data_IF_954889956037
#
_entry.id   IF_954889956037
#
_cell.length_a   1.000
_cell.length_b   1.000
_cell.length_c   1.000
_cell.angle_alpha   90.00
_cell.angle_beta   90.00
_cell.angle_gamma   90.00
#
_symmetry.space_group_name_H-M   'P 1'
#
loop_
_entity.id
_entity.type
_entity.pdbx_description
1 polymer ?
#
# COMPACT_ATOMS: atom_id res chain seq x y z
N UNK A 1 -8.20 29.37 -10.61
CA UNK A 1 -8.89 27.58 -10.38
C UNK A 1 -7.48 27.13 -9.89
N UNK A 2 -6.28 26.96 -9.85
CA UNK A 2 -5.15 26.12 -9.12
C UNK A 2 -5.11 25.89 -8.18
N UNK A 3 -5.43 27.04 -6.95
CA UNK A 3 -5.49 26.48 -5.81
C UNK A 3 -6.16 26.04 -4.75
N UNK A 4 -7.59 25.94 -5.60
CA UNK A 4 -8.32 24.65 -4.63
C UNK A 4 -7.98 23.62 -5.71
N UNK A 5 -7.58 23.14 -6.55
CA UNK A 5 -7.20 21.76 -7.03
C UNK A 5 -6.01 21.28 -6.14
N UNK A 6 -5.19 22.28 -5.79
CA UNK A 6 -4.07 21.76 -4.52
C UNK A 6 -4.41 20.98 -3.26
N UNK A 7 -4.97 22.13 -2.64
CA UNK A 7 -6.00 22.00 -1.40
C UNK A 7 -6.59 20.58 -1.47
N UNK A 8 -7.52 20.32 -2.68
CA UNK A 8 -8.03 18.86 -2.60
C UNK A 8 -7.13 17.70 -2.90
N UNK A 9 -5.87 17.84 -3.57
CA UNK A 9 -4.62 16.65 -3.60
C UNK A 9 -4.34 16.56 -2.12
N UNK A 10 -3.79 17.27 -1.33
CA UNK A 10 -3.44 17.91 -0.19
C UNK A 10 -4.11 17.33 0.68
N UNK A 11 -5.38 17.63 0.49
CA UNK A 11 -6.28 16.93 1.44
C UNK A 11 -6.27 15.14 1.79
N UNK A 12 -6.71 14.70 0.04
CA UNK A 12 -6.56 13.23 -0.16
C UNK A 12 -5.55 12.82 0.31
N UNK A 13 -4.47 13.19 -0.11
CA UNK A 13 -2.83 12.61 0.55
C UNK A 13 -2.95 12.60 1.93
N UNK A 14 -3.13 13.64 2.94
CA UNK A 14 -3.18 13.68 3.83
C UNK A 14 -4.43 12.85 5.04
N UNK A 15 -5.74 12.44 3.90
CA UNK A 15 -6.66 11.81 4.32
C UNK A 15 -5.90 10.36 4.18
N UNK A 16 -5.60 9.93 3.29
CA UNK A 16 -4.69 8.51 2.48
C UNK A 16 -3.70 7.96 3.74
N UNK A 17 -2.61 9.16 4.24
CA UNK A 17 -1.99 8.68 5.06
C UNK A 17 -2.60 8.42 6.52
N UNK A 18 -3.37 8.51 6.79
CA UNK A 18 -3.69 8.97 7.96
C UNK A 18 -4.67 7.44 8.49
N UNK A 19 -5.44 7.10 7.48
CA UNK A 19 -5.63 5.69 6.83
C UNK A 19 -5.18 4.56 6.85
N UNK A 20 -3.78 4.56 6.16
CA UNK A 20 -2.80 4.08 6.41
C UNK A 20 -1.89 3.18 7.20
N UNK A 21 -1.70 4.81 8.24
CA UNK A 21 -1.30 4.91 9.09
C UNK A 21 -2.04 3.89 10.42
N UNK A 22 -3.49 4.56 10.85
CA UNK A 22 -4.20 3.62 11.29
C UNK A 22 -4.24 2.03 10.86
N UNK A 23 -4.44 1.84 9.63
CA UNK A 23 -4.94 0.47 9.56
C UNK A 23 -2.98 -0.02 9.32
N UNK A 24 -2.53 0.39 9.78
CA UNK A 24 -0.89 -0.35 9.40
C UNK A 24 -0.54 -1.52 10.57
N UNK A 25 -1.30 -1.48 11.47
CA UNK A 25 -1.67 -3.03 12.35
C UNK A 25 -2.01 -4.48 11.90
N UNK A 26 -2.72 -3.81 10.89
CA UNK A 26 -3.62 -4.86 9.85
C UNK A 26 -3.32 -4.97 8.34
N UNK A 27 -2.56 -4.17 8.28
CA UNK A 27 -1.13 -4.55 6.65
C UNK A 27 -0.26 -5.49 7.52
N UNK A 28 0.27 -5.20 8.56
CA UNK A 28 1.54 -6.12 9.27
C UNK A 28 0.97 -7.33 9.41
N UNK A 29 -0.72 -7.69 10.11
CA UNK A 29 -1.07 -9.07 10.07
C UNK A 29 -1.42 -9.72 8.58
N UNK A 30 -1.60 -9.07 8.12
CA UNK A 30 -2.06 -9.45 6.41
C UNK A 30 -0.47 -9.76 6.06
N UNK A 31 0.39 -8.68 5.94
CA UNK A 31 1.63 -9.38 5.71
C UNK A 31 2.39 -10.19 5.98
N UNK A 32 2.05 -10.86 7.45
CA UNK A 32 2.30 -11.83 7.95
C UNK A 32 1.95 -12.82 7.52
N UNK A 33 0.52 -13.27 7.73
CA UNK A 33 -0.50 -14.05 6.96
C UNK A 33 0.23 -14.66 5.60
N UNK A 34 0.19 -13.92 4.85
CA UNK A 34 0.96 -14.67 3.06
C UNK A 34 2.32 -14.52 3.33
N UNK A 35 3.44 -14.36 4.35
CA UNK A 35 4.59 -14.44 3.96
C UNK A 35 4.36 -16.04 4.78
N UNK A 36 3.74 -16.28 5.97
CA UNK A 36 3.55 -18.29 6.43
C UNK A 36 2.96 -19.10 5.35
N UNK A 37 1.66 -18.51 4.82
CA UNK A 37 1.14 -19.25 3.35
C UNK A 37 2.51 -19.46 2.29
N UNK A 38 2.84 -18.54 2.13
CA UNK A 38 3.91 -18.74 1.15
C UNK A 38 5.27 -19.76 1.28
N UNK A 39 5.73 -19.58 2.68
CA UNK A 39 6.57 -20.32 3.18
C UNK A 39 6.05 -22.05 3.01
N UNK A 40 5.15 -21.65 3.39
CA UNK A 40 4.22 -22.88 3.93
C UNK A 40 3.88 -24.19 2.19
N UNK A 41 3.80 -23.11 1.34
CA UNK A 41 3.12 -23.21 0.12
C UNK A 41 4.28 -23.70 -1.13
N UNK A 42 5.34 -22.72 -0.70
CA UNK A 42 6.56 -23.47 -1.42
C UNK A 42 6.98 -24.40 -2.18
N UNK A 43 7.11 -25.33 -1.48
CA UNK A 43 7.77 -27.09 -2.28
C UNK A 43 6.23 -27.52 -3.02
N UNK A 44 5.24 -27.38 -2.86
CA UNK A 44 4.12 -27.41 -3.87
C UNK A 44 3.84 -26.67 -5.13
N UNK A 45 3.87 -25.69 -4.58
CA UNK A 45 3.64 -24.15 -5.61
C UNK A 45 4.64 -23.26 -5.95
N UNK A 46 5.96 -23.53 -6.20
CA UNK A 46 7.14 -22.16 -6.19
C UNK A 46 7.00 -21.22 -6.65
N UNK A 47 6.30 -21.39 -8.56
CA UNK A 47 5.87 -19.77 -9.05
C UNK A 47 4.94 -19.11 -8.24
N UNK A 48 3.78 -19.47 -7.71
CA UNK A 48 3.03 -18.85 -7.01
C UNK A 48 3.01 -18.32 -5.86
N UNK A 49 4.18 -18.99 -4.78
CA UNK A 49 4.88 -18.86 -3.68
C UNK A 49 5.67 -17.59 -3.63
N UNK A 50 6.73 -17.75 -4.49
CA UNK A 50 7.57 -16.48 -5.18
C UNK A 50 6.34 -15.22 -5.15
N UNK A 51 5.49 -15.26 -5.76
CA UNK A 51 4.73 -13.91 -6.13
C UNK A 51 3.96 -13.69 -5.10
N UNK A 52 3.73 -14.53 -4.07
CA UNK A 52 2.78 -14.69 -2.86
C UNK A 52 3.82 -13.83 -1.65
N UNK A 53 5.12 -14.15 -1.58
CA UNK A 53 6.25 -13.68 -1.15
C UNK A 53 6.62 -12.44 -1.66
N UNK A 54 6.65 -11.87 -2.88
CA UNK A 54 6.90 -10.62 -2.85
C UNK A 54 5.70 -9.54 -2.62
N UNK A 55 4.66 -10.24 -2.45
CA UNK A 55 3.61 -9.35 -1.92
C UNK A 55 3.32 -8.68 -0.67
N UNK A 56 3.69 -10.25 0.12
CA UNK A 56 4.35 -9.91 1.80
C UNK A 56 5.30 -8.87 2.18
N UNK A 57 6.15 -9.16 0.92
CA UNK A 57 7.06 -8.98 1.40
C UNK A 57 7.19 -7.09 1.65
N UNK A 58 5.74 -6.81 0.41
CA UNK A 58 5.39 -5.50 -0.59
C UNK A 58 4.85 -4.64 1.03
N UNK A 59 3.97 -5.53 1.75
CA UNK A 59 2.94 -5.02 2.79
C UNK A 59 3.72 -5.02 4.13
N UNK A 60 4.77 -5.70 4.78
CA UNK A 60 5.65 -5.66 5.84
C UNK A 60 6.14 -4.49 5.14
N UNK A 61 7.00 -4.26 4.10
CA UNK A 61 7.92 -2.86 3.91
C UNK A 61 7.15 -1.69 3.93
N UNK A 62 5.93 -1.68 3.48
CA UNK A 62 5.03 -0.22 3.56
C UNK A 62 5.11 -0.32 5.40
N UNK A 63 4.81 -1.57 6.04
CA UNK A 63 4.35 -1.16 7.71
C UNK A 63 5.51 -1.11 8.16
N UNK A 64 6.86 -1.32 8.20
CA UNK A 64 8.34 -0.34 8.66
C UNK A 64 9.07 0.80 7.37
N UNK A 65 8.40 0.91 6.34
CA UNK A 65 9.15 2.35 6.26
C UNK A 65 7.92 3.21 5.69
N UNK A 66 8.19 4.44 6.26
CA UNK A 66 7.16 5.61 6.73
C UNK A 66 7.40 6.38 5.33
N UNK A 67 8.50 6.13 4.52
CA UNK A 67 8.86 6.65 2.84
C UNK A 67 8.41 6.32 1.78
N UNK A 68 8.39 4.58 1.89
CA UNK A 68 7.36 3.97 0.97
C UNK A 68 6.13 4.14 1.50
N UNK A 69 5.53 4.04 2.42
CA UNK A 69 4.21 4.96 2.55
C UNK A 69 3.70 5.73 2.08
N UNK A 70 4.44 6.75 2.24
CA UNK A 70 4.56 8.47 1.28
C UNK A 70 4.52 8.13 -0.39
N UNK A 71 4.81 7.48 -0.96
CA UNK A 71 5.11 7.22 -2.39
C UNK A 71 3.55 6.24 -2.56
N UNK A 72 3.19 5.14 -1.56
CA UNK A 72 1.95 4.50 -2.20
C UNK A 72 0.82 5.87 -2.24
N UNK A 73 0.69 6.29 -0.94
CA UNK A 73 -0.22 7.91 -0.61
C UNK A 73 0.13 8.30 -2.31
N UNK A 74 1.33 8.91 -2.21
CA UNK A 74 1.07 9.89 -3.41
C UNK A 74 0.39 9.47 -4.77
N UNK A 75 0.63 7.98 -4.68
CA UNK A 75 0.33 7.23 -6.09
C UNK A 75 -0.96 7.03 -5.97
N UNK A 76 -1.34 6.92 -5.11
CA UNK A 76 -3.01 6.67 -4.70
C UNK A 76 -3.85 8.01 -4.82
N UNK A 77 -3.62 9.31 -4.59
CA UNK A 77 -4.04 10.37 -4.92
C UNK A 77 -4.18 10.85 -6.08
N UNK A 78 -2.37 11.02 -7.05
CA UNK A 78 -2.74 10.58 -8.13
C UNK A 78 -3.40 10.29 -8.82
N UNK A 79 -3.89 8.87 -8.61
CA UNK A 79 -4.71 8.02 -9.45
C UNK A 79 -6.22 8.65 -9.24
N UNK A 80 -6.44 9.08 -8.15
CA UNK A 80 -7.58 9.41 -7.33
C UNK A 80 -8.49 10.67 -8.51
N UNK A 81 -6.99 11.44 -8.19
CA UNK A 81 -7.58 12.51 -9.00
C UNK A 81 -7.49 12.86 -10.33
N UNK A 82 -6.65 11.42 -11.24
CA UNK A 82 -7.22 11.38 -12.66
C UNK A 82 -8.78 11.07 -13.19
N UNK A 83 -9.23 10.14 -11.66
CA UNK A 83 -10.42 9.59 -12.08
C UNK A 83 -11.69 10.79 -12.23
N UNK A 84 -11.14 12.06 -11.78
CA UNK A 84 -12.24 13.42 -11.48
C UNK A 84 -12.13 14.27 -12.70
N UNK A 85 -11.03 14.41 -13.67
CA UNK A 85 -10.83 14.59 -14.57
C UNK A 85 -11.17 14.21 -15.83
N UNK A 86 -11.95 12.90 -15.81
CA UNK A 86 -11.67 12.07 -16.95
C UNK A 86 -13.36 12.07 -17.01
#
# INVERSE_FOLDING_TARGET
MSLRKRLDHEGLEIYLLNLFLLYRPLLRIAGTIILLYAIATLSFYPLGSIAALVVAAFFLLMTFSYSLMLHVVKLGAWLGTIRKEG
#
